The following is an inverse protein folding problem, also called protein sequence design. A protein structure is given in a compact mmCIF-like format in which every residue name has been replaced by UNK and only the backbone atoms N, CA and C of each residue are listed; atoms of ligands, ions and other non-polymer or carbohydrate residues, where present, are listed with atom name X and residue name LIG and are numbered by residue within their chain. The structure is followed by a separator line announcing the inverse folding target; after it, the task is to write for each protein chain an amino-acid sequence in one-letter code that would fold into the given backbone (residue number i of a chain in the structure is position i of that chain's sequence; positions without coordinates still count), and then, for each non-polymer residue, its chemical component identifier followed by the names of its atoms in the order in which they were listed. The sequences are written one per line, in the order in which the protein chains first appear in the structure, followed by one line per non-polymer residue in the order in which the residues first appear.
data_IF_809604632953
#
_entry.id   IF_809604632953
#
_cell.length_a   1.000
_cell.length_b   1.000
_cell.length_c   1.000
_cell.angle_alpha   90.00
_cell.angle_beta   90.00
_cell.angle_gamma   90.00
#
_symmetry.space_group_name_H-M   'P 1'
#
loop_
_entity.id
_entity.type
_entity.pdbx_description
1 polymer ?
#
# COMPACT_ATOMS: atom_id res chain seq x y z
N UNK A 1 -24.42 -7.12 -13.88
CA UNK A 1 -23.74 -6.21 -13.45
C UNK A 1 -23.06 -5.04 -14.51
N UNK A 2 -22.41 -5.33 -15.51
CA UNK A 2 -22.03 -4.86 -17.02
C UNK A 2 -23.43 -4.14 -17.51
N UNK A 3 -24.16 -4.76 -17.45
CA UNK A 3 -25.39 -3.86 -18.36
C UNK A 3 -25.66 -2.83 -17.58
N UNK A 4 -25.88 -2.37 -16.35
CA UNK A 4 -26.37 -1.48 -15.35
C UNK A 4 -25.24 -0.36 -15.21
N UNK A 5 -24.30 -0.93 -15.96
CA UNK A 5 -22.46 0.14 -16.11
C UNK A 5 -22.49 0.78 -17.23
N UNK A 6 -23.66 -0.21 -18.05
CA UNK A 6 -23.49 0.80 -19.59
C UNK A 6 -24.82 1.73 -19.51
N UNK A 7 -25.60 2.12 -18.92
CA UNK A 7 -26.79 2.62 -18.81
C UNK A 7 -26.27 3.83 -17.93
N UNK A 8 -25.79 3.82 -16.66
CA UNK A 8 -25.17 5.11 -16.42
C UNK A 8 -24.37 5.53 -16.91
N UNK A 9 -23.73 5.23 -17.63
CA UNK A 9 -22.89 6.51 -18.84
C UNK A 9 -23.51 7.06 -20.02
N UNK A 10 -24.37 6.15 -20.48
CA UNK A 10 -25.44 7.57 -21.47
C UNK A 10 -25.95 8.31 -21.14
N UNK A 11 -26.40 8.40 -19.38
CA UNK A 11 -26.97 9.27 -18.98
C UNK A 11 -26.01 10.72 -18.72
N UNK A 12 -24.88 10.28 -18.56
CA UNK A 12 -23.45 11.09 -18.23
C UNK A 12 -23.22 11.89 -19.77
N UNK A 13 -23.52 11.77 -20.59
CA UNK A 13 -22.83 12.28 -21.94
C UNK A 13 -24.07 13.77 -22.03
N UNK A 14 -25.00 13.79 -21.38
CA UNK A 14 -25.64 15.24 -22.21
C UNK A 14 -25.73 16.02 -21.22
N UNK A 15 -24.47 15.87 -19.90
CA UNK A 15 -24.40 16.72 -18.79
C UNK A 15 -23.45 17.64 -18.98
N UNK A 16 -22.29 17.42 -19.90
CA UNK A 16 -20.75 18.00 -19.07
C UNK A 16 -20.22 17.90 -20.71
N UNK A 17 -20.10 19.03 -21.35
CA UNK A 17 -19.32 19.31 -22.16
C UNK A 17 -18.72 20.68 -22.26
N UNK A 18 -17.30 20.61 -21.71
CA UNK A 18 -16.33 21.55 -21.78
C UNK A 18 -14.88 20.58 -22.59
N UNK A 19 -14.33 21.29 -22.87
CA UNK A 19 -13.08 20.43 -23.84
C UNK A 19 -11.92 19.77 -22.87
N UNK A 20 -11.78 20.30 -21.84
CA UNK A 20 -10.76 19.78 -21.03
C UNK A 20 -11.34 18.32 -20.48
N UNK A 21 -12.80 18.29 -20.17
CA UNK A 21 -13.61 17.14 -19.79
C UNK A 21 -13.52 16.22 -20.84
N UNK A 22 -13.52 16.49 -22.23
CA UNK A 22 -13.12 15.02 -23.59
C UNK A 22 -12.17 14.25 -23.46
N UNK A 23 -10.91 14.88 -23.10
CA UNK A 23 -9.49 14.20 -22.97
C UNK A 23 -9.95 13.61 -21.62
N UNK A 24 -10.16 13.84 -20.55
CA UNK A 24 -10.42 13.39 -19.15
C UNK A 24 -11.68 11.92 -19.26
N UNK A 25 -12.65 12.57 -20.25
CA UNK A 25 -13.63 11.25 -20.44
C UNK A 25 -13.16 10.08 -21.18
N UNK A 26 -12.11 10.43 -22.49
CA UNK A 26 -11.50 9.69 -23.24
C UNK A 26 -10.53 8.21 -22.81
N UNK A 27 -9.52 9.42 -21.85
CA UNK A 27 -8.88 8.38 -21.35
C UNK A 27 -9.37 7.71 -20.12
N UNK A 28 -10.44 7.93 -19.34
CA UNK A 28 -11.16 7.06 -18.77
C UNK A 28 -11.87 6.10 -19.60
N UNK A 29 -12.74 6.19 -20.41
CA UNK A 29 -13.34 5.37 -21.04
C UNK A 29 -11.96 4.46 -21.93
N UNK A 30 -10.97 4.40 -22.41
CA UNK A 30 -9.95 3.92 -22.87
C UNK A 30 -9.54 3.04 -21.56
N UNK A 31 -9.30 3.17 -20.86
CA UNK A 31 -8.97 2.92 -18.51
C UNK A 31 -10.01 1.75 -18.62
N UNK A 32 -11.43 1.77 -18.52
CA UNK A 32 -12.44 1.10 -18.41
C UNK A 32 -12.41 0.36 -19.77
N UNK A 33 -11.93 0.40 -20.75
CA UNK A 33 -12.41 -0.59 -21.56
C UNK A 33 -10.86 -1.54 -21.52
N UNK A 34 -9.67 -0.91 -20.73
CA UNK A 34 -8.55 -1.71 -20.80
C UNK A 34 -8.91 -2.81 -19.52
N UNK A 35 -9.16 -2.32 -18.48
CA UNK A 35 -9.71 -2.89 -17.36
C UNK A 35 -10.95 -3.81 -17.46
N UNK A 36 -11.77 -3.95 -18.58
CA UNK A 36 -12.92 -4.25 -18.88
C UNK A 36 -12.01 -6.44 -19.53
N UNK A 37 -11.31 -5.68 -20.50
CA UNK A 37 -10.41 -6.65 -21.21
C UNK A 37 -9.69 -7.21 -19.71
N UNK A 38 -8.77 -6.99 -19.46
CA UNK A 38 -7.85 -7.39 -18.11
C UNK A 38 -8.73 -8.45 -16.67
N UNK A 39 -9.97 -7.81 -16.52
CA UNK A 39 -11.22 -8.18 -15.86
C UNK A 39 -11.47 -9.65 -16.58
N UNK A 40 -11.49 -9.94 -17.54
CA UNK A 40 -12.07 -11.29 -18.51
C UNK A 40 -10.63 -12.25 -18.22
N UNK A 41 -9.51 -11.91 -18.41
CA UNK A 41 -8.13 -12.74 -18.43
C UNK A 41 -8.22 -13.05 -16.97
N UNK A 42 -8.72 -12.44 -15.74
CA UNK A 42 -8.32 -13.28 -14.18
C UNK A 42 -6.88 -12.85 -13.93
N UNK A 43 -6.28 -11.75 -14.53
CA UNK A 43 -5.01 -11.38 -14.94
C UNK A 43 -4.46 -10.45 -13.25
N UNK A 44 -5.75 -9.81 -11.92
CA UNK A 44 -4.58 -9.37 -11.15
C UNK A 44 -4.82 -10.75 -9.94
N UNK A 45 -3.58 -11.07 -9.91
CA UNK A 45 -2.94 -12.20 -8.93
C UNK A 45 -2.89 -11.09 -7.72
N UNK A 46 -3.93 -11.86 -6.71
CA UNK A 46 -3.73 -11.27 -4.84
C UNK A 46 -2.09 -10.99 -4.69
N UNK A 47 -1.09 -11.55 -5.38
CA UNK A 47 0.42 -10.97 -5.45
C UNK A 47 0.32 -9.56 -5.39
N UNK A 48 -0.40 -9.22 -6.48
CA UNK A 48 -0.41 -7.30 -6.80
C UNK A 48 -1.20 -6.52 -5.98
N UNK A 49 -2.30 -7.66 -5.47
CA UNK A 49 -2.99 -6.90 -4.10
C UNK A 49 -2.23 -6.24 -2.69
N UNK A 50 -1.67 -7.91 -2.69
CA UNK A 50 -0.50 -7.54 -1.16
C UNK A 50 0.69 -7.17 -1.80
N UNK A 51 0.87 -6.34 -2.61
CA UNK A 51 2.25 -5.72 -3.27
C UNK A 51 3.22 -6.71 -2.77
N UNK A 52 3.11 -7.87 -2.86
CA UNK A 52 4.26 -8.78 -2.38
C UNK A 52 5.35 -8.96 -3.50
N UNK A 53 6.73 -8.83 -2.37
CA UNK A 53 8.04 -9.14 -3.53
C UNK A 53 8.92 -9.49 -2.22
N UNK A 54 10.01 -9.93 -3.15
CA UNK A 54 11.25 -10.22 -2.06
C UNK A 54 12.20 -9.03 -2.84
N UNK A 55 12.97 -8.53 -1.53
CA UNK A 55 14.55 -7.62 -1.70
C UNK A 55 15.60 -8.28 -2.45
N UNK A 56 15.40 -9.81 -2.36
CA UNK A 56 16.77 -10.43 -2.30
C UNK A 56 17.12 -9.71 -4.20
N UNK A 57 18.53 -9.50 -4.32
CA UNK A 57 18.92 -9.31 -5.83
C UNK A 57 19.03 -7.78 -6.00
N UNK A 58 18.26 -7.16 -5.15
CA UNK A 58 18.40 -5.40 -4.67
C UNK A 58 19.86 -5.18 -4.51
N UNK A 59 20.74 -4.55 -5.12
CA UNK A 59 22.42 -4.32 -5.22
C UNK A 59 23.02 -4.65 -5.95
N UNK A 60 22.48 -5.84 -6.53
CA UNK A 60 22.91 -7.00 -7.33
C UNK A 60 22.98 -7.94 -6.28
N UNK A 61 24.38 -9.21 -5.79
CA UNK A 61 23.79 -10.15 -4.49
C UNK A 61 24.39 -9.31 -3.34
N UNK A 62 24.61 -8.17 -2.97
CA UNK A 62 24.26 -7.64 -2.06
C UNK A 62 23.20 -8.20 -0.64
N UNK A 63 22.37 -8.00 -1.26
CA UNK A 63 20.61 -8.64 -0.48
C UNK A 63 20.50 -10.30 -1.02
N UNK A 64 20.45 -11.34 -0.16
CA UNK A 64 20.15 -12.76 -0.12
C UNK A 64 19.07 -12.27 -0.53
N UNK A 65 18.79 -13.36 -1.70
CA UNK A 65 17.47 -14.00 -2.54
C UNK A 65 16.89 -14.80 -1.40
N UNK A 66 15.32 -14.33 -0.95
CA UNK A 66 14.15 -15.33 -0.12
C UNK A 66 14.18 -15.23 1.62
N UNK A 67 15.22 -14.48 1.56
CA UNK A 67 15.11 -13.82 3.05
C UNK A 67 14.19 -12.75 3.72
N UNK A 68 14.11 -12.06 2.48
CA UNK A 68 13.17 -10.35 3.36
C UNK A 68 12.07 -10.22 2.21
N UNK A 69 11.27 -10.69 2.53
CA UNK A 69 10.08 -10.47 1.71
C UNK A 69 9.10 -9.03 2.68
N UNK A 70 8.79 -8.24 1.47
CA UNK A 70 7.50 -6.83 1.68
C UNK A 70 6.27 -7.45 1.10
N UNK A 71 4.75 -6.90 2.04
CA UNK A 71 3.83 -7.14 1.45
C UNK A 71 3.52 -6.06 2.14
N UNK A 72 1.83 -5.92 1.62
CA UNK A 72 0.67 -5.14 2.62
C UNK A 72 -0.34 -6.50 3.19
N UNK A 73 -0.79 -6.12 4.23
CA UNK A 73 -1.52 -6.95 5.37
C UNK A 73 -2.13 -7.54 4.81
N UNK A 74 -1.38 -9.32 5.82
CA UNK A 74 -1.81 -10.59 5.21
C UNK A 74 -3.61 -10.80 5.56
N UNK A 75 -4.36 -10.22 6.47
CA UNK A 75 -5.94 -10.25 6.41
C UNK A 75 -6.73 -10.11 5.80
N UNK A 76 -6.09 -9.89 4.15
CA UNK A 76 -6.75 -10.00 3.34
C UNK A 76 -6.71 -11.18 2.27
N UNK A 77 -6.19 -11.83 2.90
CA UNK A 77 -6.19 -13.68 2.19
C UNK A 77 -6.81 -14.14 3.38
N UNK A 78 -7.73 -15.60 2.90
CA UNK A 78 -8.11 -16.21 3.64
C UNK A 78 -6.96 -17.55 4.29
N UNK A 79 -7.39 -18.00 5.48
CA UNK A 79 -6.51 -18.97 5.96
C UNK A 79 -5.34 -19.89 5.04
N UNK A 80 -6.05 -20.73 4.56
CA UNK A 80 -5.89 -21.55 3.47
C UNK A 80 -4.28 -20.88 2.34
N UNK A 81 -4.80 -19.68 1.93
CA UNK A 81 -4.00 -19.24 1.42
C UNK A 81 -2.81 -18.63 1.79
N UNK A 82 -3.32 -18.29 3.36
CA UNK A 82 -1.82 -17.47 3.97
C UNK A 82 -0.92 -18.54 3.96
N UNK A 83 -1.43 -19.75 4.48
CA UNK A 83 -0.96 -21.06 4.79
C UNK A 83 0.01 -21.36 3.85
N UNK A 84 -0.50 -21.22 2.41
CA UNK A 84 0.08 -21.66 0.93
C UNK A 84 1.47 -20.83 1.02
N UNK A 85 0.94 -19.49 1.24
CA UNK A 85 1.70 -18.51 0.84
C UNK A 85 3.34 -18.66 2.13
N UNK A 86 2.86 -19.07 2.90
CA UNK A 86 4.52 -19.03 4.20
C UNK A 86 5.05 -19.85 3.85
N UNK A 87 3.89 -21.55 3.52
CA UNK A 87 4.67 -22.72 2.36
C UNK A 87 5.38 -22.25 1.55
N UNK A 88 4.83 -21.72 0.75
CA UNK A 88 5.76 -21.60 -0.91
C UNK A 88 6.98 -20.32 -0.65
N UNK A 89 6.72 -19.59 0.24
CA UNK A 89 7.98 -18.72 0.92
C UNK A 89 8.94 -19.41 1.69
N UNK A 90 8.40 -20.35 2.44
CA UNK A 90 9.25 -21.02 3.42
C UNK A 90 9.22 -19.75 4.79
N UNK A 91 8.18 -19.02 4.76
CA UNK A 91 8.21 -17.75 5.42
C UNK A 91 7.87 -18.65 6.92
N UNK A 92 8.95 -18.13 7.97
CA UNK A 92 9.06 -18.63 9.29
C UNK A 92 8.64 -17.51 10.87
N UNK A 93 9.02 -16.18 9.78
CA UNK A 93 8.84 -14.69 10.99
C UNK A 93 7.88 -14.00 9.94
N UNK A 94 6.97 -13.16 10.57
CA UNK A 94 6.01 -12.16 10.00
C UNK A 94 6.49 -10.77 10.73
N UNK A 95 6.75 -9.74 10.55
CA UNK A 95 6.76 -8.51 11.11
C UNK A 95 5.52 -7.36 10.57
N UNK A 96 4.85 -7.55 11.49
CA UNK A 96 3.40 -6.79 11.57
C UNK A 96 4.18 -4.84 12.01
N UNK A 97 4.28 -4.28 11.39
CA UNK A 97 4.63 -2.82 11.34
C UNK A 97 3.26 -1.38 11.21
N UNK A 98 2.35 -2.20 11.83
CA UNK A 98 1.04 -1.55 12.23
C UNK A 98 0.87 -1.66 13.08
N UNK A 99 0.22 -0.45 14.02
CA UNK A 99 -0.23 -0.07 15.13
C UNK A 99 -0.87 -1.16 15.81
N UNK A 100 -1.34 -1.42 17.48
CA UNK A 100 -2.23 -2.46 17.31
C UNK A 100 -3.89 -2.62 17.45
N UNK A 101 -4.07 -1.67 17.53
CA UNK A 101 -5.60 -1.41 16.95
C UNK A 101 -5.44 -1.61 15.36
N UNK A 102 -4.87 -1.31 14.44
CA UNK A 102 -4.88 -1.90 12.99
C UNK A 102 -4.58 -3.01 13.04
N UNK A 103 -3.87 -3.95 13.53
CA UNK A 103 -3.67 -5.28 13.76
C UNK A 103 -4.36 -5.97 14.35
N UNK A 104 -5.30 -5.38 15.43
CA UNK A 104 -6.57 -5.67 16.06
C UNK A 104 -7.97 -5.83 15.74
N UNK A 105 -8.18 -4.58 14.48
CA UNK A 105 -9.40 -4.51 13.31
C UNK A 105 -9.03 -5.87 12.38
N UNK A 106 -7.66 -5.75 12.23
CA UNK A 106 -7.20 -6.85 10.75
C UNK A 106 -6.27 -7.94 11.13
N UNK A 107 -6.58 -8.77 11.86
CA UNK A 107 -5.60 -9.84 11.99
C UNK A 107 -5.68 -10.41 11.33
N UNK A 108 -4.29 -10.88 10.82
CA UNK A 108 -3.63 -11.91 10.24
C UNK A 108 -3.68 -13.11 10.17
N UNK A 109 -4.38 -14.00 9.39
CA UNK A 109 -4.70 -15.46 9.17
C UNK A 109 -3.62 -16.34 10.09
N UNK A 110 -2.30 -16.31 10.30
CA UNK A 110 -0.89 -16.79 10.16
C UNK A 110 -1.10 -17.96 10.28
N UNK A 111 -0.56 -19.18 9.95
CA UNK A 111 -0.70 -21.17 10.16
C UNK A 111 0.45 -20.97 11.55
N UNK A 112 0.13 -21.76 12.22
CA UNK A 112 1.05 -22.70 13.28
C UNK A 112 2.25 -22.46 12.45
N UNK A 113 3.10 -22.56 13.74
CA UNK A 113 4.66 -22.56 13.77
C UNK A 113 5.12 -21.26 12.71
N UNK A 114 4.29 -20.19 12.64
CA UNK A 114 5.00 -19.20 11.85
C UNK A 114 4.94 -18.11 13.27
N UNK A 115 5.87 -17.09 13.35
CA UNK A 115 6.06 -16.41 14.89
C UNK A 115 5.42 -15.33 14.26
N UNK A 116 4.61 -14.39 15.00
CA UNK A 116 4.33 -13.12 14.45
C UNK A 116 5.16 -11.79 15.54
N UNK A 117 6.02 -11.07 14.96
CA UNK A 117 6.52 -9.89 15.82
C UNK A 117 5.63 -8.66 15.24
N UNK A 118 4.99 -8.38 16.65
CA UNK A 118 4.15 -6.55 16.27
C UNK A 118 5.59 -5.75 17.29
N UNK A 119 5.73 -4.78 15.89
CA UNK A 119 6.71 -3.85 16.16
C UNK A 119 6.20 -2.50 15.47
N UNK A 120 5.40 -2.02 15.92
CA UNK A 120 4.54 -0.43 15.24
C UNK A 120 5.83 0.39 14.86
N UNK A 121 5.69 0.84 13.83
CA UNK A 121 6.23 2.23 13.54
C UNK A 121 6.48 3.51 13.92
N UNK A 122 4.41 3.55 14.49
CA UNK A 122 4.32 4.37 14.84
C UNK A 122 3.12 4.49 16.30
N UNK A 123 3.16 5.30 17.13
CA UNK A 123 2.37 5.56 18.46
C UNK A 123 1.11 4.90 18.29
N UNK A 124 0.50 5.87 17.36
CA UNK A 124 -1.16 6.15 17.38
C UNK A 124 -0.92 5.37 15.90
N UNK A 125 -2.57 5.27 15.49
CA UNK A 125 -2.75 4.76 14.02
C UNK A 125 -2.92 6.38 13.42
N UNK A 126 -1.85 6.20 12.39
CA UNK A 126 -1.77 7.34 11.13
C UNK A 126 -3.22 7.49 10.68
N UNK A 127 -3.82 8.82 11.22
CA UNK A 127 -5.07 9.29 10.41
C UNK A 127 -4.89 9.15 9.29
N UNK A 128 -5.82 7.53 8.54
CA UNK A 128 -5.72 7.37 7.07
C UNK A 128 -7.52 7.49 7.00
N UNK A 129 -7.18 7.32 5.78
CA UNK A 129 -8.74 7.45 5.00
C UNK A 129 -9.56 5.82 5.91
N UNK A 130 -9.09 4.76 6.69
CA UNK A 130 -9.41 3.89 7.11
C UNK A 130 -9.81 4.08 8.01
N UNK A 131 -9.95 5.12 9.00
CA UNK A 131 -9.34 5.05 10.47
C UNK A 131 -10.73 6.64 11.21
N UNK A 132 -12.35 6.28 9.85
CA UNK A 132 -13.00 6.62 11.10
C UNK A 132 -13.40 4.91 11.66
N UNK A 133 -13.42 4.77 12.63
CA UNK A 133 -13.63 3.87 13.68
C UNK A 133 -14.73 3.64 13.62
N UNK A 134 -15.49 2.74 12.77
CA UNK A 134 -16.95 1.84 13.45
C UNK A 134 -17.80 2.68 12.03
N UNK A 135 -17.63 3.43 11.41
CA UNK A 135 -18.42 4.30 10.43
C UNK A 135 -18.85 3.25 9.37
N UNK A 136 -19.88 2.65 8.62
CA UNK A 136 -19.88 1.57 6.99
C UNK A 136 -19.63 2.86 6.58
N UNK A 137 -19.16 1.64 5.24
CA UNK A 137 -18.45 2.53 3.96
C UNK A 137 -19.15 3.59 3.58
N UNK A 138 -20.47 2.82 3.10
CA UNK A 138 -21.42 3.65 2.77
C UNK A 138 -21.96 5.05 3.24
N UNK A 139 -21.55 5.22 4.64
CA UNK A 139 -21.82 6.64 5.19
C UNK A 139 -21.09 7.42 5.17
N UNK A 140 -19.92 6.71 5.12
CA UNK A 140 -18.35 7.56 5.14
C UNK A 140 -18.37 8.41 3.19
N UNK A 141 -18.76 7.42 2.22
CA UNK A 141 -19.03 7.85 1.11
C UNK A 141 -19.83 9.03 1.45
N UNK A 142 -21.15 8.69 1.86
CA UNK A 142 -21.92 9.61 2.00
C UNK A 142 -21.55 10.93 2.39
N UNK A 143 -21.04 11.51 3.39
CA UNK A 143 -20.29 12.25 4.05
C UNK A 143 -19.43 13.21 3.43
N UNK A 144 -18.64 11.88 2.43
CA UNK A 144 -17.54 12.30 1.23
C UNK A 144 -18.31 13.51 0.51
N UNK A 145 -19.32 12.56 -0.13
CA UNK A 145 -20.43 13.49 -1.08
C UNK A 145 -20.64 14.89 -0.53
N UNK A 146 -20.94 14.84 0.46
CA UNK A 146 -21.90 16.07 0.77
C UNK A 146 -20.80 16.60 1.42
N UNK A 147 -19.48 16.62 2.16
CA UNK A 147 -18.28 17.59 2.15
C UNK A 147 -16.93 17.11 1.85
N UNK A 148 -16.93 17.17 0.35
CA UNK A 148 -15.58 16.98 -0.16
C UNK A 148 -14.26 17.21 0.22
N UNK A 149 -14.31 18.11 1.24
CA UNK A 149 -13.19 19.19 1.79
C UNK A 149 -12.63 18.48 3.28
N UNK A 150 -13.78 17.08 3.62
CA UNK A 150 -13.26 16.24 4.80
C UNK A 150 -12.46 14.95 4.29
N UNK A 151 -11.97 15.34 3.04
CA UNK A 151 -11.17 14.18 2.53
C UNK A 151 -9.57 14.22 2.48
N UNK A 152 -9.46 15.77 2.54
CA UNK A 152 -8.34 16.63 2.52
C UNK A 152 -7.59 16.60 4.33
N UNK A 153 -8.86 16.32 5.01
CA UNK A 153 -8.52 16.24 6.32
C UNK A 153 -8.28 14.89 6.83
N UNK A 154 -8.82 13.99 6.25
CA UNK A 154 -8.44 12.26 6.29
C UNK A 154 -7.38 12.05 5.75
N UNK A 155 -6.55 12.65 4.81
CA UNK A 155 -5.63 12.30 4.10
C UNK A 155 -4.02 12.73 5.23
N UNK A 156 -3.20 12.01 5.46
CA UNK A 156 -2.01 12.22 6.71
C UNK A 156 -1.28 13.15 6.16
N UNK A 157 -0.60 14.20 6.33
CA UNK A 157 0.90 15.06 5.54
C UNK A 157 2.04 13.73 5.63
N UNK A 158 2.27 13.04 4.56
CA UNK A 158 2.56 11.85 4.02
C UNK A 158 4.20 12.78 4.56
N UNK A 159 4.86 13.96 4.32
CA UNK A 159 5.67 14.52 4.36
C UNK A 159 6.31 14.65 5.69
N UNK A 160 5.39 15.29 6.48
CA UNK A 160 5.93 14.70 8.08
C UNK A 160 5.88 13.21 8.51
N UNK A 161 4.81 12.71 7.95
CA UNK A 161 4.97 10.80 8.31
C UNK A 161 6.10 10.26 8.30
N UNK A 162 7.00 10.62 6.80
CA UNK A 162 7.91 9.85 7.00
C UNK A 162 9.30 10.90 7.21
N UNK A 163 9.00 12.11 7.45
CA UNK A 163 9.96 12.30 8.36
C UNK A 163 10.44 11.98 9.65
N UNK A 164 8.85 12.06 10.20
CA UNK A 164 8.81 11.46 11.88
C UNK A 164 9.01 10.18 12.01
N UNK A 165 8.98 9.26 10.95
CA UNK A 165 9.28 7.61 11.24
C UNK A 165 10.61 7.64 11.18
N UNK A 166 11.49 8.35 10.93
CA UNK A 166 12.96 8.13 10.58
C UNK A 166 13.82 8.59 11.49
N UNK A 167 12.84 9.98 12.19
CA UNK A 167 13.41 11.26 13.46
C UNK A 167 12.89 11.18 14.59
N UNK A 168 11.46 10.85 14.80
CA UNK A 168 11.09 10.66 15.78
C UNK A 168 11.41 9.54 16.52
N UNK A 169 12.32 9.87 18.21
CA UNK A 169 13.29 8.87 18.92
C UNK A 169 11.91 7.58 19.11
N UNK A 170 10.72 7.30 19.36
CA UNK A 170 10.03 6.36 19.25
C UNK A 170 9.96 5.26 17.78
N UNK A 171 9.66 6.21 16.87
CA UNK A 171 9.46 5.74 14.96
C UNK A 171 10.75 5.22 14.95
N UNK A 172 11.81 6.10 15.01
CA UNK A 172 13.13 5.63 15.21
C UNK A 172 14.12 4.30 15.76
N UNK A 173 13.67 4.41 16.75
CA UNK A 173 14.02 2.68 17.65
C UNK A 173 12.87 1.52 17.25
N UNK A 174 12.24 2.16 16.66
CA UNK A 174 11.31 0.94 16.49
C UNK A 174 11.70 0.21 14.95
N UNK A 175 12.07 1.18 14.14
CA UNK A 175 12.18 1.10 12.52
C UNK A 175 14.11 0.21 12.76
N UNK A 176 14.88 0.87 13.88
CA UNK A 176 16.21 -0.17 14.03
C UNK A 176 15.88 -1.23 14.91
N UNK A 177 14.98 -1.68 15.40
CA UNK A 177 14.64 -2.96 15.77
C UNK A 177 14.29 -3.69 14.63
N UNK A 178 13.25 -3.30 14.27
CA UNK A 178 12.63 -4.21 12.61
C UNK A 178 14.31 -4.25 11.74
N UNK A 179 15.32 -3.13 11.66
CA UNK A 179 16.28 -3.77 10.74
C UNK A 179 17.07 -4.70 11.38
N UNK A 180 17.33 -4.77 13.07
CA UNK A 180 18.01 -5.04 13.62
C UNK A 180 17.81 -6.73 13.82
N UNK A 181 16.28 -7.42 13.73
CA UNK A 181 15.61 -8.10 13.58
C UNK A 181 15.75 -8.98 12.57
N UNK A 182 15.42 -8.22 10.99
CA UNK A 182 15.83 -8.79 9.97
C UNK A 182 17.05 -9.45 9.73
N UNK A 183 17.90 -8.82 9.67
CA UNK A 183 18.76 -8.97 9.58
C UNK A 183 19.65 -10.38 10.67
N UNK A 184 18.92 -10.14 12.15
CA UNK A 184 19.32 -11.58 12.73
C UNK A 184 18.74 -12.79 12.32
N UNK A 185 17.42 -12.74 11.66
CA UNK A 185 16.50 -13.60 10.80
C UNK A 185 17.53 -14.65 10.15
N UNK A 186 17.91 -13.37 9.24
CA UNK A 186 18.16 -13.59 7.87
C UNK A 186 19.62 -14.48 8.07
N UNK A 187 20.69 -13.66 9.28
CA UNK A 187 22.17 -14.70 9.62
C UNK A 187 21.99 -16.28 9.96
N UNK A 188 20.51 -16.56 10.69
CA UNK A 188 20.22 -17.53 11.00
C UNK A 188 19.37 -18.59 9.77
N UNK A 189 19.51 -17.94 8.22
CA UNK A 189 18.73 -18.26 7.10
C UNK A 189 17.02 -18.55 7.55
N UNK A 190 16.61 -17.33 8.49
CA UNK A 190 14.86 -17.35 8.66
C UNK A 190 14.44 -16.78 7.46
N UNK A 191 13.33 -16.90 6.69
CA UNK A 191 12.48 -15.82 5.81
C UNK A 191 12.18 -15.10 6.86
N UNK A 192 11.93 -13.91 6.39
CA UNK A 192 11.13 -12.98 7.26
C UNK A 192 10.07 -12.29 6.13
N UNK A 193 9.29 -11.93 6.58
CA UNK A 193 8.07 -11.01 5.69
C UNK A 193 7.77 -10.08 6.90
N UNK A 194 7.93 -8.84 6.14
CA UNK A 194 6.87 -7.32 6.94
C UNK A 194 6.43 -6.98 5.99
N UNK A 195 5.28 -6.37 6.81
CA UNK A 195 4.57 -5.71 6.30
C UNK A 195 3.84 -4.23 6.70
N UNK A 196 2.81 -3.60 6.45
CA UNK A 196 1.91 -2.95 6.96
C UNK A 196 0.48 -3.04 6.60
N UNK A 197 -0.57 -1.94 6.18
CA UNK A 197 -2.02 -2.10 5.53
C UNK A 197 -1.65 -2.03 4.50
N UNK A 198 -0.76 -1.34 3.57
CA UNK A 198 -0.50 -1.36 2.09
C UNK A 198 0.44 -1.79 1.76
N UNK A 199 1.91 -1.93 2.24
CA UNK A 199 2.81 -2.61 1.52
C UNK A 199 3.39 -1.02 1.15
N UNK A 200 3.20 0.09 1.56
CA UNK A 200 3.82 1.01 0.40
C UNK A 200 4.74 2.12 1.88
N UNK A 201 3.66 3.08 2.61
CA UNK A 201 5.05 3.87 3.00
C UNK A 201 5.86 3.02 4.62
N UNK A 202 5.07 2.70 5.81
CA UNK A 202 5.36 1.97 6.89
C UNK A 202 6.89 0.79 6.11
N UNK A 203 6.03 0.33 5.35
CA UNK A 203 7.12 -0.72 5.01
C UNK A 203 8.13 -0.34 3.52
N UNK A 204 7.52 1.05 3.60
CA UNK A 204 8.60 1.31 2.22
C UNK A 204 10.16 1.85 2.73
N UNK A 205 9.62 2.63 4.06
CA UNK A 205 11.10 3.05 5.06
C UNK A 205 11.31 1.57 5.70
N UNK A 206 10.89 0.48 6.65
CA UNK A 206 11.83 -0.07 6.82
C UNK A 206 12.28 -0.85 5.74
N UNK A 207 12.15 -0.66 4.49
CA UNK A 207 12.57 -1.25 3.47
C UNK A 207 14.21 -0.60 3.25
N UNK A 208 14.33 0.41 3.03
CA UNK A 208 14.97 1.68 2.79
C UNK A 208 16.06 1.69 3.76
N UNK A 209 15.42 1.52 5.16
CA UNK A 209 16.59 1.33 6.07
C UNK A 209 17.20 0.04 6.18
N UNK A 210 16.66 -1.02 6.21
CA UNK A 210 17.30 -2.54 5.80
C UNK A 210 18.35 -2.27 4.54
N UNK A 211 17.75 -1.89 3.31
CA UNK A 211 18.89 -1.21 2.16
C UNK A 211 19.71 -0.96 2.35
N UNK A 212 19.69 0.41 2.99
CA UNK A 212 20.64 1.58 3.54
C UNK A 212 21.91 0.30 4.92
N UNK A 213 21.12 -0.14 5.34
CA UNK A 213 22.15 -1.02 6.54
C UNK A 213 22.86 -1.88 5.91
N UNK A 214 22.44 -2.36 4.44
CA UNK A 214 23.50 -2.92 3.72
C UNK A 214 24.63 -2.52 2.27
N UNK A 215 24.32 -1.17 2.91
CA UNK A 215 25.10 -0.27 1.41
C UNK A 215 24.46 -0.18 0.34
N UNK A 216 23.37 -0.93 0.25
CA UNK A 216 22.60 -0.14 -1.17
C UNK A 216 22.47 1.13 -1.39
N UNK A 217 22.94 1.44 -2.79
CA UNK A 217 22.84 2.97 -3.26
C UNK A 217 21.34 3.55 -3.12
N UNK A 218 21.12 4.99 -3.17
CA UNK A 218 19.93 5.81 -2.96
C UNK A 218 18.83 5.19 -4.29
N UNK A 219 19.43 5.31 -5.43
CA UNK A 219 19.01 4.96 -6.83
C UNK A 219 18.41 3.32 -6.83
N UNK A 220 18.49 2.83 -6.29
CA UNK A 220 18.39 1.44 -6.29
C UNK A 220 16.98 1.03 -5.74
N UNK A 221 17.31 1.90 -4.12
CA UNK A 221 16.23 2.05 -3.01
C UNK A 221 14.93 3.02 -3.41
N UNK A 222 14.97 4.08 -4.15
CA UNK A 222 14.20 4.87 -4.91
C UNK A 222 13.51 3.82 -5.87
N UNK A 223 14.11 3.34 -6.91
CA UNK A 223 13.98 1.98 -7.85
C UNK A 223 12.71 0.96 -7.43
N UNK A 224 13.12 0.77 -5.95
CA UNK A 224 12.61 -0.37 -5.23
C UNK A 224 11.27 0.23 -4.79
N UNK A 225 11.14 1.59 -3.72
CA UNK A 225 10.15 2.11 -3.51
C UNK A 225 8.54 2.18 -4.69
N UNK A 226 9.87 2.88 -6.01
CA UNK A 226 8.72 3.04 -6.85
C UNK A 226 8.09 2.24 -7.47
N UNK A 227 8.73 0.52 -7.76
CA UNK A 227 7.55 -0.50 -8.01
C UNK A 227 6.22 -0.45 -7.81
N UNK A 228 6.41 -0.22 -6.08
CA UNK A 228 5.20 -0.05 -5.43
C UNK A 228 3.66 0.30 -6.55
N UNK A 229 4.20 1.03 -7.56
CA UNK A 229 3.04 1.86 -8.40
C UNK A 229 3.03 0.85 -9.13
N UNK A 230 3.68 -0.09 -9.66
CA UNK A 230 3.57 -1.06 -10.82
C UNK A 230 2.55 -2.08 -9.97
N UNK A 231 2.12 -2.09 -8.91
CA UNK A 231 1.77 -3.38 -8.28
C UNK A 231 0.25 -2.30 -7.59
N UNK A 232 0.60 -1.22 -7.20
CA UNK A 232 -0.38 -0.50 -6.58
C UNK A 232 -1.76 0.13 -7.72
N UNK A 233 -1.13 -0.05 -9.17
CA UNK A 233 -1.68 0.78 -10.61
C UNK A 233 -3.23 0.06 -10.11
N UNK A 234 -3.31 -1.41 -10.17
CA UNK A 234 -4.93 -1.86 -10.94
C UNK A 234 -5.90 -1.61 -9.91
N UNK A 235 -5.21 -1.95 -8.40
CA UNK A 235 -5.98 -1.55 -7.17
C UNK A 235 -6.64 -0.15 -7.02
N UNK A 236 -5.57 0.75 -7.18
CA UNK A 236 -5.69 2.17 -7.17
C UNK A 236 -6.94 2.44 -8.43
N UNK A 237 -6.91 2.28 -9.74
CA UNK A 237 -7.96 2.40 -10.16
C UNK A 237 -9.47 2.09 -9.94
N UNK A 238 -9.48 0.67 -9.49
CA UNK A 238 -10.67 0.21 -9.06
C UNK A 238 -11.13 1.16 -8.02
N UNK A 239 -10.40 1.40 -6.98
CA UNK A 239 -10.63 2.30 -5.83
C UNK A 239 -11.24 4.03 -6.31
N UNK A 240 -10.23 4.35 -7.35
CA UNK A 240 -10.80 5.65 -8.15
C UNK A 240 -11.86 5.43 -8.74
N UNK A 241 -12.11 4.47 -9.67
CA UNK A 241 -13.45 4.40 -10.22
C UNK A 241 -14.53 4.05 -9.44
N UNK A 242 -14.69 3.53 -8.04
CA UNK A 242 -15.33 3.82 -7.48
C UNK A 242 -16.14 4.67 -6.69
N UNK A 243 -14.39 5.61 -6.29
CA UNK A 243 -14.95 6.89 -5.75
C UNK A 243 -15.41 8.09 -6.73
N UNK A 244 -15.21 7.67 -7.86
CA UNK A 244 -16.24 8.49 -9.08
C UNK A 244 -17.70 7.99 -9.29
N UNK A 245 -17.72 7.09 -9.53
CA UNK A 245 -19.05 6.57 -9.48
C UNK A 245 -19.88 7.09 -8.46
N UNK A 246 -19.41 6.84 -7.25
CA UNK A 246 -20.01 7.14 -5.52
C UNK A 246 -20.04 8.95 -5.70
N UNK A 247 -19.11 9.56 -5.76
CA UNK A 247 -19.15 10.58 -5.52
C UNK A 247 -19.36 11.98 -6.81
N UNK A 248 -18.99 11.63 -7.95
CA UNK A 248 -19.19 12.31 -9.66
C UNK A 248 -18.02 13.29 -8.83
N UNK A 249 -17.29 13.54 -7.75
CA UNK A 249 -16.15 14.24 -7.54
C UNK A 249 -15.26 13.62 -8.24
N UNK A 250 -14.34 14.70 -9.46
CA UNK A 250 -13.03 14.42 -9.74
C UNK A 250 -11.70 15.22 -9.00
N UNK A 251 -12.30 15.95 -8.47
CA UNK A 251 -11.02 16.23 -7.14
C UNK A 251 -10.61 15.66 -6.12
N UNK A 252 -11.86 14.74 -5.61
CA UNK A 252 -11.87 13.49 -4.35
C UNK A 252 -10.78 12.76 -5.39
N UNK A 253 -11.26 11.89 -6.85
CA UNK A 253 -10.91 11.36 -7.17
C UNK A 253 -8.63 11.42 -7.76
N UNK A 254 -8.58 12.96 -8.14
CA UNK A 254 -7.12 13.15 -7.73
C UNK A 254 -6.46 12.98 -7.15
N UNK A 255 -7.02 13.46 -5.69
CA UNK A 255 -6.96 13.57 -4.13
C UNK A 255 -6.43 11.85 -3.93
N UNK A 256 -7.50 11.25 -4.08
CA UNK A 256 -7.19 9.59 -3.94
C UNK A 256 -6.12 9.12 -4.73
N UNK A 257 -5.73 9.64 -5.74
CA UNK A 257 -4.94 8.47 -6.46
C UNK A 257 -3.89 9.10 -6.03
N UNK A 258 -3.51 10.55 -5.84
CA UNK A 258 -1.92 10.68 -5.08
C UNK A 258 -2.14 10.03 -3.69
N UNK A 259 -3.01 9.90 -3.01
CA UNK A 259 -2.92 8.90 -1.73
C UNK A 259 -2.39 7.70 -1.87
N UNK A 260 -3.16 7.32 -2.53
CA UNK A 260 -3.17 5.64 -3.14
C UNK A 260 -1.45 5.46 -3.83
N UNK A 261 -0.68 6.33 -4.17
CA UNK A 261 0.67 5.98 -5.30
C UNK A 261 1.49 6.08 -4.29
N UNK A 262 2.76 5.75 -4.94
CA UNK A 262 4.21 6.06 -4.54
C UNK A 262 4.64 7.24 -4.79
N UNK A 263 5.17 8.34 -3.97
CA UNK A 263 5.41 9.48 -4.41
C UNK A 263 7.08 9.33 -4.20
N UNK A 264 7.70 9.52 -5.27
CA UNK A 264 9.45 9.70 -5.15
C UNK A 264 9.81 10.38 -4.07
N UNK A 265 9.15 11.63 -3.82
CA UNK A 265 9.63 13.14 -2.82
C UNK A 265 9.68 12.23 -1.81
N UNK A 266 8.86 11.60 -1.53
CA UNK A 266 8.74 11.41 -0.05
C UNK A 266 9.18 10.19 0.23
N UNK A 267 10.15 9.13 -0.49
CA UNK A 267 11.66 8.13 -0.43
C UNK A 267 12.41 9.16 -0.03
N UNK A 268 13.00 10.52 -1.10
CA UNK A 268 13.79 11.07 -0.76
C UNK A 268 13.99 11.38 -0.16
N UNK A 269 13.02 12.41 0.83
CA UNK A 269 12.93 12.91 2.32
C UNK A 269 13.09 11.75 3.18
N UNK A 270 12.93 11.07 3.23
CA UNK A 270 12.74 9.64 4.51
C UNK A 270 14.59 9.70 4.01
N UNK A 271 15.05 9.09 3.00
CA UNK A 271 16.67 8.85 2.86
C UNK A 271 17.25 10.30 3.51
N UNK A 272 16.98 11.05 2.74
CA UNK A 272 18.20 12.40 3.58
C UNK A 272 17.85 12.88 4.85
N UNK A 273 16.95 12.68 5.50
CA UNK A 273 16.90 12.50 6.72
C UNK A 273 16.95 11.29 7.89
N UNK A 274 17.69 9.96 7.62
CA UNK A 274 17.57 8.58 8.37
C UNK A 274 18.99 9.09 8.84
N UNK A 275 20.15 9.46 8.10
CA UNK A 275 21.43 9.84 8.65
C UNK A 275 22.42 8.88 8.13
#
# INVERSE_FOLDING_TARGET
MVFCLLICISDLRSKILTFENIQIHLVFYSLLRIFAVKMRRGDMSKRCELNLRDLGGIGGEIIPKGLFLRSGKLSILTPTECSELCRRYHIRCVIDLRTPVESAEFPDPLPEGVELLQIPLLKDAAVGITHETGSDPMTIIRNLRKHPEKLKEMIPDFNKLYTDIVTDGYSRSQLDKVVETLRTNADQGITTLFHCTAGKDRTGIASMALLKSYGVGDKEIIRDYMRTNRNAFWPTIKKCIGIALLTRNWSLVKTAYKAFMADRKLIVTAIENYG
#
